data_IF_407817585005
#
_entry.id   IF_407817585005
#
_cell.length_a   1.000
_cell.length_b   1.000
_cell.length_c   1.000
_cell.angle_alpha   90.00
_cell.angle_beta   90.00
_cell.angle_gamma   90.00
#
_symmetry.space_group_name_H-M   'P 1'
#
loop_
_entity.id
_entity.type
_entity.pdbx_description
1 polymer ?
#
# COMPACT_ATOMS: atom_id res chain seq x y z
N UNK A 1 5.29 -7.08 -8.24
CA UNK A 1 4.23 -7.41 -8.28
C UNK A 1 3.66 -8.83 -9.49
N UNK A 2 4.20 -9.78 -9.31
CA UNK A 2 4.22 -10.83 -10.42
C UNK A 2 2.58 -11.05 -10.77
N UNK A 3 2.40 -10.73 -12.21
CA UNK A 3 1.53 -11.46 -12.61
C UNK A 3 0.97 -12.44 -12.42
N UNK A 4 0.52 -13.11 -11.51
CA UNK A 4 0.13 -14.71 -11.77
C UNK A 4 -1.02 -14.73 -12.92
N UNK A 5 -0.36 -15.00 -14.18
CA UNK A 5 -0.83 -15.81 -15.37
C UNK A 5 -1.88 -16.71 -15.02
N UNK A 6 -3.39 -16.36 -14.77
CA UNK A 6 -4.37 -17.57 -14.65
C UNK A 6 -4.60 -18.00 -15.98
N UNK A 7 -3.86 -19.32 -15.98
CA UNK A 7 -3.96 -20.13 -17.03
C UNK A 7 -5.09 -21.06 -16.63
N UNK A 8 -6.30 -20.38 -16.88
CA UNK A 8 -7.68 -21.28 -16.87
C UNK A 8 -7.46 -22.55 -17.73
N UNK A 9 -8.40 -22.83 -17.34
CA UNK A 9 -8.02 -25.09 -17.91
C UNK A 9 -9.67 -24.54 -18.74
N UNK A 10 -9.26 -24.40 -20.14
CA UNK A 10 -10.16 -24.14 -21.06
C UNK A 10 -11.23 -25.83 -21.21
N UNK A 11 -10.25 -26.58 -20.66
CA UNK A 11 -10.82 -27.92 -20.75
C UNK A 11 -12.67 -28.26 -20.47
N UNK A 12 -13.12 -27.64 -19.45
CA UNK A 12 -14.30 -27.88 -19.42
C UNK A 12 -15.45 -26.84 -20.11
N UNK A 13 -15.51 -26.05 -20.61
CA UNK A 13 -16.42 -25.08 -21.90
C UNK A 13 -16.75 -25.67 -23.12
N UNK A 14 -16.11 -27.30 -23.94
CA UNK A 14 -16.39 -27.28 -24.63
C UNK A 14 -17.43 -28.59 -24.77
N UNK A 15 -17.41 -28.98 -23.50
CA UNK A 15 -18.58 -30.13 -23.14
C UNK A 15 -20.25 -29.60 -22.86
N UNK A 16 -20.84 -29.45 -23.90
CA UNK A 16 -21.88 -29.50 -24.32
C UNK A 16 -22.67 -30.47 -24.66
N UNK A 17 -22.90 -31.97 -23.96
CA UNK A 17 -23.69 -33.25 -24.69
C UNK A 17 -22.75 -33.71 -25.62
N UNK A 18 -22.47 -34.95 -24.72
CA UNK A 18 -21.79 -36.24 -25.69
C UNK A 18 -21.14 -36.99 -24.80
N UNK A 19 -21.53 -37.89 -24.00
CA UNK A 19 -21.87 -39.44 -23.35
C UNK A 19 -22.04 -39.39 -21.79
N UNK A 20 -22.77 -40.88 -21.40
CA UNK A 20 -23.24 -41.31 -20.45
C UNK A 20 -22.22 -41.81 -19.37
N UNK A 21 -22.17 -42.15 -18.33
CA UNK A 21 -22.10 -43.18 -17.45
C UNK A 21 -20.22 -43.23 -16.83
N UNK A 22 -19.62 -43.23 -15.79
CA UNK A 22 -20.44 -43.10 -14.34
C UNK A 22 -19.90 -42.34 -13.01
N UNK A 23 -20.12 -41.62 -12.58
CA UNK A 23 -19.70 -41.60 -11.11
C UNK A 23 -20.21 -40.89 -9.76
N UNK A 24 -21.02 -41.33 -9.25
CA UNK A 24 -21.76 -40.62 -8.27
C UNK A 24 -21.41 -39.96 -7.26
N UNK A 25 -21.31 -38.51 -7.79
CA UNK A 25 -21.24 -37.32 -6.86
C UNK A 25 -21.71 -36.19 -7.56
N UNK A 26 -23.35 -36.64 -7.68
CA UNK A 26 -23.70 -35.55 -7.97
C UNK A 26 -23.92 -33.82 -7.19
N UNK A 27 -22.87 -33.44 -7.21
CA UNK A 27 -23.03 -31.66 -7.33
C UNK A 27 -24.20 -31.52 -8.13
N UNK A 28 -25.19 -31.19 -7.44
CA UNK A 28 -26.34 -30.67 -8.21
C UNK A 28 -25.87 -29.48 -8.92
N UNK A 29 -25.83 -29.18 -10.44
CA UNK A 29 -25.24 -28.45 -11.29
C UNK A 29 -26.34 -27.79 -10.94
N UNK A 30 -26.31 -26.41 -10.12
CA UNK A 30 -27.26 -25.61 -9.61
C UNK A 30 -27.67 -24.34 -11.38
N UNK A 31 -28.45 -24.41 -11.52
CA UNK A 31 -29.64 -24.13 -12.67
C UNK A 31 -29.11 -22.72 -13.30
N UNK A 32 -28.95 -22.74 -14.81
CA UNK A 32 -27.72 -21.94 -15.27
C UNK A 32 -28.76 -20.24 -15.07
N UNK A 33 -30.31 -20.61 -14.68
CA UNK A 33 -30.90 -19.36 -14.35
C UNK A 33 -32.06 -19.43 -13.44
N UNK A 34 -31.65 -18.46 -12.30
CA UNK A 34 -32.02 -18.60 -10.93
C UNK A 34 -33.18 -17.89 -11.03
N UNK A 35 -33.60 -17.13 -11.62
CA UNK A 35 -34.68 -15.47 -11.85
C UNK A 35 -36.26 -15.88 -11.42
N UNK A 36 -36.83 -15.31 -10.71
CA UNK A 36 -37.80 -15.56 -10.30
C UNK A 36 -38.96 -15.80 -11.28
N UNK A 37 -40.01 -17.27 -11.24
CA UNK A 37 -40.30 -16.77 -12.79
C UNK A 37 -39.94 -17.42 -13.65
N UNK A 38 -39.00 -18.15 -13.64
CA UNK A 38 -38.35 -18.38 -15.13
C UNK A 38 -38.72 -19.85 -15.84
N UNK A 39 -39.16 -19.79 -16.96
CA UNK A 39 -39.39 -20.90 -17.61
C UNK A 39 -38.16 -21.18 -18.59
N UNK A 40 -37.90 -22.52 -18.54
CA UNK A 40 -37.18 -22.73 -19.28
C UNK A 40 -37.31 -23.32 -20.49
N UNK A 41 -36.64 -22.22 -21.80
CA UNK A 41 -36.78 -21.93 -23.53
C UNK A 41 -36.67 -23.65 -23.55
N UNK A 42 -37.36 -23.60 -24.85
CA UNK A 42 -37.28 -24.91 -25.86
C UNK A 42 -35.66 -24.91 -26.06
N UNK A 43 -34.90 -26.40 -25.87
CA UNK A 43 -33.89 -26.61 -26.23
C UNK A 43 -33.51 -26.31 -28.06
N UNK A 44 -33.20 -26.07 -28.66
CA UNK A 44 -32.52 -26.45 -29.97
C UNK A 44 -31.70 -27.28 -29.83
N UNK A 45 -31.69 -28.45 -31.23
CA UNK A 45 -30.73 -29.06 -31.73
C UNK A 45 -29.95 -28.36 -33.29
N UNK A 46 -28.73 -29.21 -33.37
CA UNK A 46 -27.78 -28.24 -34.42
C UNK A 46 -28.65 -29.18 -35.49
N UNK A 47 -28.70 -28.33 -36.85
CA UNK A 47 -29.19 -29.57 -38.10
C UNK A 47 -28.44 -30.38 -38.25
N UNK A 48 -28.74 -31.47 -39.01
CA UNK A 48 -28.15 -32.34 -39.19
C UNK A 48 -26.64 -32.28 -40.50
N UNK A 49 -27.04 -31.38 -40.86
CA UNK A 49 -25.63 -31.11 -42.05
C UNK A 49 -24.27 -30.07 -41.23
N UNK A 50 -24.83 -29.23 -40.56
CA UNK A 50 -24.43 -28.21 -39.46
C UNK A 50 -23.24 -29.57 -38.36
N UNK A 51 -24.51 -30.13 -37.95
CA UNK A 51 -23.85 -31.14 -37.15
C UNK A 51 -23.09 -32.10 -37.50
N UNK A 52 -22.97 -32.66 -38.53
CA UNK A 52 -22.27 -34.08 -39.38
C UNK A 52 -20.49 -32.86 -39.17
N UNK A 53 -20.52 -31.51 -39.84
CA UNK A 53 -18.90 -30.62 -39.83
C UNK A 53 -18.99 -30.75 -38.42
N UNK A 54 -19.65 -30.24 -37.29
CA UNK A 54 -19.32 -29.56 -36.36
C UNK A 54 -18.94 -31.04 -35.30
N UNK A 55 -18.95 -32.45 -35.76
CA UNK A 55 -18.78 -33.92 -35.40
C UNK A 55 -17.04 -33.98 -35.85
N UNK A 56 -17.07 -34.03 -36.70
CA UNK A 56 -15.94 -33.81 -37.24
C UNK A 56 -14.91 -32.72 -36.91
N UNK A 57 -15.17 -31.48 -36.90
CA UNK A 57 -14.32 -30.43 -36.02
C UNK A 57 -13.90 -30.83 -34.50
N UNK A 58 -14.88 -31.65 -33.68
CA UNK A 58 -14.57 -32.18 -32.66
C UNK A 58 -14.15 -33.18 -32.57
N UNK A 59 -13.77 -34.12 -33.34
CA UNK A 59 -12.63 -34.77 -33.49
C UNK A 59 -11.42 -34.92 -33.71
N UNK A 60 -11.12 -33.09 -34.84
CA UNK A 60 -9.56 -33.24 -34.51
C UNK A 60 -9.54 -32.55 -33.38
N UNK A 61 -10.73 -31.20 -32.68
CA UNK A 61 -10.10 -31.02 -31.42
C UNK A 61 -9.84 -31.89 -30.31
N UNK A 62 -10.35 -33.37 -30.36
CA UNK A 62 -10.24 -34.45 -29.31
C UNK A 62 -8.83 -34.98 -29.60
N UNK A 63 -8.11 -34.54 -30.65
CA UNK A 63 -6.75 -35.76 -31.13
C UNK A 63 -5.64 -34.49 -31.02
N UNK A 64 -6.01 -32.96 -30.66
CA UNK A 64 -5.24 -32.34 -29.91
C UNK A 64 -4.87 -30.85 -31.54
N UNK A 65 -5.75 -31.22 -32.54
CA UNK A 65 -5.24 -30.63 -33.70
C UNK A 65 -6.58 -29.41 -33.92
N UNK A 66 -5.99 -27.91 -32.97
CA UNK A 66 -7.00 -27.53 -33.12
C UNK A 66 -7.25 -26.41 -34.73
N UNK A 67 -6.08 -26.55 -35.24
CA UNK A 67 -6.14 -25.20 -36.33
C UNK A 67 -7.08 -26.46 -37.77
N UNK A 68 -6.92 -27.76 -37.21
CA UNK A 68 -7.74 -28.67 -38.52
C UNK A 68 -9.24 -28.22 -38.06
N UNK A 69 -9.17 -28.33 -36.59
CA UNK A 69 -10.68 -28.15 -36.04
C UNK A 69 -11.35 -26.90 -36.88
N UNK A 70 -10.65 -25.79 -35.92
CA UNK A 70 -10.97 -24.07 -37.02
C UNK A 70 -10.94 -24.23 -38.10
N UNK A 71 -10.02 -24.59 -39.22
CA UNK A 71 -10.03 -24.66 -40.91
C UNK A 71 -11.90 -25.28 -40.74
N UNK A 72 -11.93 -26.39 -40.16
CA UNK A 72 -13.47 -27.47 -40.49
C UNK A 72 -14.61 -26.37 -40.24
N UNK A 73 -14.23 -25.64 -38.85
CA UNK A 73 -15.42 -24.45 -38.18
C UNK A 73 -15.93 -23.80 -39.42
N UNK A 74 -14.93 -23.03 -39.62
CA UNK A 74 -14.83 -22.08 -40.39
C UNK A 74 -15.55 -22.03 -41.93
N UNK A 75 -15.35 -23.25 -42.07
CA UNK A 75 -15.76 -23.96 -43.69
C UNK A 75 -17.41 -24.07 -43.33
N UNK A 76 -18.20 -23.68 -42.49
CA UNK A 76 -19.43 -23.85 -42.14
C UNK A 76 -20.21 -22.90 -42.72
N UNK A 77 -21.10 -23.08 -43.45
CA UNK A 77 -22.26 -22.05 -43.81
C UNK A 77 -23.44 -22.05 -43.40
N UNK A 78 -24.12 -22.06 -42.18
CA UNK A 78 -25.04 -22.36 -41.45
C UNK A 78 -26.28 -21.32 -41.86
N UNK A 79 -27.66 -21.63 -41.98
CA UNK A 79 -28.29 -20.75 -42.69
C UNK A 79 -29.60 -20.14 -41.59
N UNK A 80 -29.45 -21.29 -40.45
CA UNK A 80 -30.59 -20.81 -39.52
C UNK A 80 -29.53 -20.01 -38.29
N UNK A 81 -30.38 -19.30 -37.87
CA UNK A 81 -29.91 -18.82 -36.23
C UNK A 81 -29.02 -19.39 -35.19
N UNK A 82 -29.55 -20.51 -35.07
CA UNK A 82 -29.60 -21.25 -34.06
C UNK A 82 -28.06 -21.91 -34.33
N UNK A 83 -27.77 -22.33 -35.32
CA UNK A 83 -26.70 -22.88 -35.95
C UNK A 83 -25.32 -22.14 -36.46
N UNK A 84 -25.85 -21.06 -36.60
CA UNK A 84 -25.14 -19.88 -36.51
C UNK A 84 -24.41 -19.60 -35.20
N UNK A 85 -25.49 -19.09 -33.96
CA UNK A 85 -24.87 -19.01 -32.86
C UNK A 85 -23.80 -19.72 -31.98
N UNK A 86 -24.82 -21.56 -32.26
CA UNK A 86 -23.73 -22.68 -32.06
C UNK A 86 -22.27 -22.89 -32.88
N UNK A 87 -22.08 -22.75 -33.59
CA UNK A 87 -21.00 -23.02 -34.86
C UNK A 87 -19.78 -21.56 -34.47
N UNK A 88 -20.54 -20.13 -34.06
CA UNK A 88 -19.20 -19.31 -33.64
C UNK A 88 -19.05 -19.50 -32.05
N UNK A 89 -20.11 -19.35 -31.43
CA UNK A 89 -19.66 -20.27 -30.07
C UNK A 89 -18.34 -21.27 -30.19
N UNK A 90 -18.30 -22.33 -30.74
CA UNK A 90 -17.23 -23.29 -31.07
C UNK A 90 -16.45 -22.67 -31.26
N UNK A 91 -16.08 -21.73 -32.26
CA UNK A 91 -14.77 -21.39 -33.07
C UNK A 91 -14.31 -20.48 -31.74
N UNK A 92 -15.13 -19.59 -31.13
CA UNK A 92 -14.85 -18.41 -30.04
C UNK A 92 -13.93 -18.88 -28.98
N UNK A 93 -14.87 -20.32 -28.58
CA UNK A 93 -14.06 -21.25 -27.26
C UNK A 93 -12.42 -22.00 -27.73
N UNK A 94 -12.81 -22.56 -28.68
CA UNK A 94 -11.29 -22.84 -29.39
C UNK A 94 -10.37 -21.64 -29.63
N UNK A 95 -10.55 -20.80 -30.23
CA UNK A 95 -9.95 -19.43 -29.94
C UNK A 95 -9.55 -19.18 -28.96
N UNK A 96 -10.74 -18.77 -27.71
CA UNK A 96 -10.20 -18.25 -26.20
C UNK A 96 -9.02 -19.39 -25.24
N UNK A 97 -8.66 -20.26 -26.16
CA UNK A 97 -7.90 -21.18 -25.41
C UNK A 97 -6.33 -20.88 -26.04
N UNK A 98 -6.22 -20.33 -27.02
CA UNK A 98 -5.18 -20.11 -27.69
C UNK A 98 -4.61 -18.82 -27.62
N UNK A 99 -3.16 -18.65 -27.26
CA UNK A 99 -1.84 -17.64 -26.94
C UNK A 99 -2.90 -16.40 -27.83
N UNK A 100 -2.71 -15.00 -27.85
CA UNK A 100 -2.61 -14.35 -28.78
C UNK A 100 -3.73 -14.25 -29.59
N UNK A 101 -5.00 -14.53 -29.39
CA UNK A 101 -6.64 -15.28 -30.58
C UNK A 101 -7.40 -14.25 -29.34
N UNK A 102 -7.42 -14.08 -27.82
CA UNK A 102 -8.61 -13.03 -27.09
C UNK A 102 -9.65 -12.27 -28.20
N UNK A 103 -8.77 -11.20 -28.64
CA UNK A 103 -9.83 -10.50 -29.74
C UNK A 103 -10.64 -11.14 -30.65
N UNK A 104 -10.02 -12.26 -31.60
CA UNK A 104 -10.53 -13.10 -32.35
C UNK A 104 -11.99 -13.73 -31.84
N UNK A 105 -11.64 -14.63 -30.50
CA UNK A 105 -12.27 -15.61 -29.90
C UNK A 105 -13.93 -14.67 -29.36
N UNK A 106 -13.11 -13.33 -28.92
CA UNK A 106 -13.89 -12.34 -28.36
C UNK A 106 -15.21 -11.78 -29.59
N UNK A 107 -14.97 -11.79 -30.81
CA UNK A 107 -15.88 -11.44 -31.94
C UNK A 107 -16.69 -12.76 -32.05
N UNK A 108 -16.35 -13.55 -32.23
CA UNK A 108 -16.93 -14.62 -32.19
C UNK A 108 -17.99 -15.22 -31.97
N UNK A 109 -17.62 -15.13 -30.26
CA UNK A 109 -18.70 -15.24 -29.13
C UNK A 109 -19.70 -13.93 -28.80
N UNK A 110 -19.01 -12.59 -29.25
CA UNK A 110 -20.09 -11.57 -29.40
C UNK A 110 -21.31 -12.16 -29.88
N UNK A 111 -20.68 -12.71 -31.11
CA UNK A 111 -21.74 -12.81 -32.33
C UNK A 111 -22.37 -13.76 -31.97
N UNK A 112 -22.27 -14.98 -31.50
CA UNK A 112 -23.05 -16.22 -30.60
C UNK A 112 -23.95 -15.98 -30.03
N UNK A 113 -23.75 -14.52 -28.92
CA UNK A 113 -24.93 -14.32 -28.20
C UNK A 113 -25.87 -13.66 -28.45
N UNK A 114 -25.76 -13.08 -29.88
CA UNK A 114 -26.67 -11.66 -29.91
C UNK A 114 -27.77 -12.13 -30.24
N UNK A 115 -27.71 -13.47 -31.21
CA UNK A 115 -29.42 -13.95 -31.26
C UNK A 115 -30.27 -14.41 -30.50
N UNK A 116 -29.46 -14.52 -28.92
CA UNK A 116 -30.51 -15.26 -27.83
C UNK A 116 -30.89 -16.49 -27.81
N UNK A 117 -30.58 -17.23 -29.04
CA UNK A 117 -30.89 -18.75 -29.26
C UNK A 117 -30.66 -19.63 -28.89
N UNK A 118 -29.15 -19.56 -28.32
CA UNK A 118 -28.52 -20.51 -27.14
C UNK A 118 -28.98 -21.24 -25.79
N UNK A 119 -29.12 -22.56 -25.67
CA UNK A 119 -29.77 -22.89 -24.44
C UNK A 119 -28.76 -21.91 -23.38
N UNK A 120 -29.48 -21.65 -22.20
CA UNK A 120 -29.81 -21.01 -21.07
C UNK A 120 -27.71 -21.15 -20.09
N UNK A 121 -27.60 -22.52 -20.64
CA UNK A 121 -26.18 -22.91 -20.06
C UNK A 121 -25.18 -22.23 -21.01
N UNK A 122 -25.07 -22.23 -22.16
CA UNK A 122 -24.34 -22.37 -23.92
C UNK A 122 -24.30 -20.59 -23.48
N UNK A 123 -25.59 -19.73 -22.83
CA UNK A 123 -25.51 -18.35 -23.35
C UNK A 123 -25.22 -17.56 -22.19
N UNK A 124 -25.55 -18.35 -20.90
CA UNK A 124 -24.82 -17.52 -19.85
C UNK A 124 -23.08 -18.07 -19.40
N UNK A 125 -22.78 -18.99 -19.67
CA UNK A 125 -20.89 -18.83 -19.68
C UNK A 125 -20.62 -18.60 -21.17
N UNK A 126 -21.11 -18.36 -22.22
CA UNK A 126 -20.94 -16.92 -23.21
C UNK A 126 -20.23 -15.57 -22.95
N UNK A 127 -21.29 -15.45 -21.83
CA UNK A 127 -21.82 -14.10 -21.56
C UNK A 127 -20.87 -13.85 -20.17
N UNK A 128 -20.73 -14.56 -20.02
CA UNK A 128 -19.10 -14.35 -18.66
C UNK A 128 -17.75 -14.81 -18.85
N UNK A 129 -17.71 -15.38 -19.95
CA UNK A 129 -16.62 -15.74 -20.88
C UNK A 129 -15.94 -14.14 -21.39
N UNK A 130 -17.25 -13.76 -22.44
CA UNK A 130 -16.88 -12.29 -23.09
C UNK A 130 -16.76 -11.49 -21.79
N UNK A 131 -16.99 -11.38 -20.62
CA UNK A 131 -17.02 -10.85 -19.73
C UNK A 131 -15.24 -11.28 -19.13
N UNK A 132 -14.78 -11.83 -19.17
CA UNK A 132 -13.46 -12.53 -18.71
C UNK A 132 -12.43 -12.20 -19.69
N UNK A 133 -12.14 -12.45 -20.91
CA UNK A 133 -11.92 -12.26 -22.18
C UNK A 133 -11.68 -10.56 -22.85
N UNK A 134 -13.12 -9.55 -22.19
CA UNK A 134 -12.75 -8.37 -21.92
C UNK A 134 -12.04 -7.67 -21.56
N UNK A 135 -11.71 -8.37 -20.15
CA UNK A 135 -10.46 -8.23 -18.81
C UNK A 135 -9.47 -8.47 -19.13
N UNK A 136 -9.09 -9.88 -20.14
CA UNK A 136 -8.06 -10.01 -20.12
C UNK A 136 -7.20 -9.21 -22.01
N UNK A 137 -8.05 -8.50 -22.54
CA UNK A 137 -7.84 -7.68 -23.68
C UNK A 137 -8.01 -5.71 -23.28
N UNK A 138 -7.94 -5.74 -22.05
CA UNK A 138 -8.29 -4.84 -21.52
C UNK A 138 -9.67 -3.28 -21.84
N UNK A 139 -10.53 -4.30 -22.49
CA UNK A 139 -12.00 -3.86 -22.91
C UNK A 139 -12.43 -3.53 -21.49
N UNK A 140 -12.17 -3.00 -20.63
CA UNK A 140 -12.35 -2.73 -19.05
C UNK A 140 -14.69 -2.49 -19.45
N UNK A 141 -15.15 -1.63 -19.95
CA UNK A 141 -16.18 -0.78 -20.10
C UNK A 141 -16.81 -1.92 -21.20
N UNK A 142 -16.53 -2.90 -22.10
CA UNK A 142 -16.94 -4.21 -22.52
C UNK A 142 -16.79 -5.53 -21.06
N UNK A 143 -15.98 -5.32 -20.63
CA UNK A 143 -16.21 -6.51 -19.49
C UNK A 143 -17.32 -6.16 -18.40
N UNK A 144 -17.21 -4.82 -17.94
CA UNK A 144 -18.49 -4.05 -17.14
C UNK A 144 -20.26 -4.89 -17.95
N UNK A 145 -19.84 -4.43 -19.12
CA UNK A 145 -21.18 -4.89 -19.86
C UNK A 145 -21.53 -6.18 -19.96
N UNK A 146 -20.51 -7.47 -19.82
CA UNK A 146 -20.86 -8.28 -20.03
C UNK A 146 -20.99 -9.28 -18.61
N UNK A 147 -20.46 -9.10 -17.54
CA UNK A 147 -20.72 -9.52 -16.31
C UNK A 147 -22.21 -9.11 -16.27
N UNK A 148 -22.44 -7.87 -16.31
CA UNK A 148 -24.02 -6.93 -15.84
C UNK A 148 -24.89 -8.08 -16.50
N UNK A 149 -24.86 -8.11 -17.68
CA UNK A 149 -25.50 -8.63 -18.97
C UNK A 149 -25.71 -10.68 -18.45
N UNK A 150 -25.01 -10.86 -17.74
CA UNK A 150 -24.24 -12.03 -17.59
C UNK A 150 -25.34 -12.39 -16.15
N UNK A 151 -25.09 -11.11 -15.03
CA UNK A 151 -26.07 -11.62 -13.83
C UNK A 151 -27.49 -11.48 -14.21
N UNK A 152 -28.03 -9.98 -15.29
CA UNK A 152 -29.42 -9.93 -16.28
C UNK A 152 -29.98 -11.41 -16.07
N UNK A 153 -28.75 -11.97 -17.17
CA UNK A 153 -30.01 -12.87 -17.49
C UNK A 153 -29.87 -14.10 -16.79
N UNK A 154 -28.84 -14.63 -15.78
CA UNK A 154 -29.13 -15.62 -14.86
C UNK A 154 -29.21 -15.10 -13.61
N UNK A 155 -29.78 -13.92 -13.03
CA UNK A 155 -30.17 -13.23 -11.98
C UNK A 155 -28.84 -13.98 -10.86
N UNK A 156 -28.01 -14.57 -11.06
CA UNK A 156 -27.18 -15.08 -10.03
C UNK A 156 -26.04 -14.19 -9.29
N UNK A 157 -26.42 -14.21 -8.34
CA UNK A 157 -25.14 -12.77 -7.63
C UNK A 157 -23.60 -14.23 -7.07
N UNK A 158 -22.68 -13.36 -7.77
CA UNK A 158 -21.27 -14.44 -7.62
C UNK A 158 -19.84 -13.75 -7.32
N UNK A 159 -19.35 -13.81 -6.21
CA UNK A 159 -18.94 -13.29 -5.45
C UNK A 159 -17.65 -12.81 -6.19
N UNK A 160 -17.22 -13.64 -7.29
CA UNK A 160 -15.86 -13.56 -8.19
C UNK A 160 -16.30 -12.77 -8.94
N UNK A 161 -17.29 -12.84 -10.03
CA UNK A 161 -17.61 -11.97 -11.06
C UNK A 161 -18.18 -10.41 -10.44
N UNK A 162 -18.55 -10.20 -9.37
CA UNK A 162 -18.38 -9.32 -8.57
C UNK A 162 -16.78 -8.29 -8.12
N UNK A 163 -15.98 -9.30 -7.71
CA UNK A 163 -14.84 -9.08 -7.64
C UNK A 163 -14.29 -8.32 -9.12
N UNK A 164 -14.34 -9.00 -10.29
CA UNK A 164 -13.92 -8.46 -11.95
C UNK A 164 -14.60 -7.30 -12.30
N UNK A 165 -15.42 -7.71 -12.34
CA UNK A 165 -16.57 -6.34 -11.88
C UNK A 165 -15.99 -5.10 -11.39
N UNK A 166 -15.77 -4.79 -10.34
CA UNK A 166 -15.24 -4.17 -9.33
C UNK A 166 -13.24 -3.71 -10.12
N UNK A 167 -13.06 -4.58 -10.03
CA UNK A 167 -11.75 -4.58 -10.81
C UNK A 167 -11.95 -3.53 -12.18
N UNK A 168 -12.84 -4.37 -13.33
CA UNK A 168 -13.09 -3.75 -14.64
C UNK A 168 -13.23 -1.75 -14.30
N UNK A 169 -14.03 -1.51 -13.33
CA UNK A 169 -14.38 -0.40 -12.52
C UNK A 169 -12.63 0.55 -12.23
N UNK A 170 -11.77 -0.40 -11.89
CA UNK A 170 -10.63 0.46 -11.25
C UNK A 170 -9.74 0.74 -12.44
N UNK A 171 -9.61 -0.43 -13.52
CA UNK A 171 -8.96 0.13 -14.38
C UNK A 171 -9.51 0.94 -15.41
N UNK A 172 -11.07 1.19 -15.58
CA UNK A 172 -11.93 2.14 -16.30
C UNK A 172 -11.73 3.35 -15.97
N UNK A 173 -10.96 3.46 -14.46
CA UNK A 173 -11.46 4.98 -13.24
C UNK A 173 -12.50 4.96 -12.83
N UNK A 174 -13.30 4.31 -12.75
CA UNK A 174 -14.78 4.77 -12.07
C UNK A 174 -14.53 4.56 -10.97
N UNK A 175 -13.70 5.16 -9.90
CA UNK A 175 -13.37 4.43 -8.70
C UNK A 175 -14.87 4.60 -7.64
N UNK A 176 -15.74 5.38 -7.87
CA UNK A 176 -17.16 5.66 -7.32
C UNK A 176 -17.79 4.14 -7.10
N UNK A 177 -17.80 3.28 -9.14
CA UNK A 177 -18.80 2.17 -9.19
C UNK A 177 -17.98 1.19 -8.39
N UNK A 178 -16.87 1.26 -7.78
CA UNK A 178 -15.99 -0.16 -7.17
C UNK A 178 -16.79 -0.38 -5.65
N UNK A 179 -17.88 0.44 -5.31
CA UNK A 179 -17.59 0.79 -3.59
C UNK A 179 -19.41 -0.81 -3.58
N UNK A 180 -20.26 -0.82 -4.57
CA UNK A 180 -21.10 -1.50 -4.61
C UNK A 180 -20.83 -2.75 -4.92
N UNK A 181 -20.34 -3.18 -6.26
CA UNK A 181 -19.95 -4.70 -6.33
C UNK A 181 -18.50 -5.37 -5.23
N UNK A 182 -17.62 -4.42 -5.36
CA UNK A 182 -17.04 -4.64 -3.64
C UNK A 182 -17.42 -5.32 -2.42
N UNK A 183 -18.69 -4.55 -2.26
CA UNK A 183 -19.69 -4.78 -1.18
C UNK A 183 -20.48 -6.35 -1.14
N UNK A 184 -20.84 -5.96 -1.91
CA UNK A 184 -21.69 -7.73 -2.10
C UNK A 184 -20.73 -8.62 -2.42
N UNK A 185 -19.69 -8.71 -3.45
CA UNK A 185 -18.32 -9.54 -3.21
C UNK A 185 -17.97 -9.99 -1.92
N UNK A 186 -17.54 -8.94 -0.86
CA UNK A 186 -17.39 -9.62 0.20
C UNK A 186 -18.43 -9.99 1.18
N UNK A 187 -20.04 -9.68 0.97
CA UNK A 187 -21.17 -10.47 1.59
C UNK A 187 -21.45 -12.06 1.10
N UNK A 188 -20.76 -12.07 0.08
CA UNK A 188 -20.60 -13.72 -0.83
C UNK A 188 -19.97 -14.19 -0.20
N UNK A 189 -18.73 -14.23 -0.01
CA UNK A 189 -17.43 -15.13 0.09
C UNK A 189 -17.84 -15.41 1.55
N UNK A 190 -17.69 -16.68 1.45
CA UNK A 190 -18.12 -17.90 2.29
C UNK A 190 -16.86 -17.75 3.88
N UNK A 191 -15.64 -17.87 2.74
CA UNK A 191 -14.30 -17.29 3.39
C UNK A 191 -13.70 -16.12 2.93
N UNK A 192 -13.38 -15.13 3.89
CA UNK A 192 -12.71 -14.07 3.78
C UNK A 192 -11.87 -14.17 2.55
N UNK A 193 -12.23 -13.44 1.21
CA UNK A 193 -11.25 -13.16 0.42
C UNK A 193 -10.81 -11.58 0.60
N UNK A 194 -9.55 -11.38 -0.14
CA UNK A 194 -8.90 -9.72 0.56
C UNK A 194 -9.27 -8.98 -0.78
N UNK A 195 -9.27 -9.63 -1.81
CA UNK A 195 -9.30 -8.87 -3.22
C UNK A 195 -10.07 -7.39 -2.95
N UNK A 196 -11.73 -8.30 -2.90
CA UNK A 196 -12.66 -7.05 -2.69
C UNK A 196 -12.45 -5.96 -1.55
N UNK A 197 -11.98 -6.38 -0.58
CA UNK A 197 -11.54 -5.34 0.57
C UNK A 197 -10.63 -4.50 -0.14
N UNK A 198 -9.40 -4.64 -0.90
CA UNK A 198 -8.10 -4.07 -1.27
C UNK A 198 -8.73 -3.35 -2.44
N UNK A 199 -9.41 -3.86 -3.56
CA UNK A 199 -10.58 -2.75 -4.23
C UNK A 199 -11.02 -2.06 -3.89
N UNK A 200 -11.87 -2.24 -2.76
CA UNK A 200 -12.65 -1.08 -1.96
C UNK A 200 -11.22 0.04 -1.05
N UNK A 201 -10.75 -0.58 -0.55
CA UNK A 201 -9.71 0.53 0.17
C UNK A 201 -8.99 1.66 -0.88
N UNK A 202 -8.67 1.21 -2.38
CA UNK A 202 -8.14 1.90 -3.29
C UNK A 202 -8.77 2.68 -3.84
N UNK A 203 -10.51 2.48 -3.95
CA UNK A 203 -11.26 3.40 -4.21
C UNK A 203 -11.49 4.87 -3.43
N UNK A 204 -11.46 4.21 -1.88
CA UNK A 204 -11.49 5.59 -1.13
C UNK A 204 -10.48 6.35 -0.76
N UNK A 205 -9.34 5.43 -0.79
CA UNK A 205 -7.93 6.29 -1.07
C UNK A 205 -7.55 7.40 -2.32
N UNK A 206 -8.08 7.14 -3.30
CA UNK A 206 -7.82 7.65 -4.63
C UNK A 206 -8.87 8.79 -4.51
N UNK A 207 -10.04 8.37 -4.09
CA UNK A 207 -11.05 9.36 -3.92
C UNK A 207 -10.55 10.45 -2.72
N UNK A 208 -9.72 10.74 -1.63
CA UNK A 208 -9.51 11.01 -0.55
C UNK A 208 -10.77 10.89 0.23
N UNK A 209 -11.17 9.86 0.42
CA UNK A 209 -11.92 9.51 1.71
C UNK A 209 -11.20 8.84 2.41
N UNK A 210 -10.23 9.70 3.47
CA UNK A 210 -10.16 9.36 4.09
C UNK A 210 -10.41 8.00 5.52
N UNK A 211 -11.80 8.90 6.29
CA UNK A 211 -12.45 8.33 7.22
C UNK A 211 -12.65 6.93 6.59
N UNK A 212 -13.25 6.61 5.22
CA UNK A 212 -13.61 5.38 4.79
C UNK A 212 -12.87 4.41 4.44
N UNK A 213 -11.43 5.05 4.05
CA UNK A 213 -10.23 4.62 3.85
C UNK A 213 -9.92 3.56 5.06
N UNK A 214 -9.79 4.11 6.17
CA UNK A 214 -9.25 3.59 7.77
C UNK A 214 -10.21 2.73 8.06
N UNK A 215 -11.31 2.84 7.46
CA UNK A 215 -12.50 1.96 8.38
C UNK A 215 -12.80 0.49 7.49
N UNK A 216 -12.37 0.54 6.23
CA UNK A 216 -11.87 -0.74 5.37
C UNK A 216 -10.28 -1.55 5.74
N UNK A 217 -9.57 -0.33 6.00
CA UNK A 217 -8.21 -0.99 6.50
C UNK A 217 -8.05 -1.67 7.96
N UNK A 218 -8.89 -1.29 8.91
CA UNK A 218 -9.80 -1.65 10.11
C UNK A 218 -10.31 -3.02 10.01
N UNK A 219 -11.09 -3.30 8.51
CA UNK A 219 -11.50 -4.46 8.19
C UNK A 219 -10.41 -5.39 7.92
N UNK A 220 -9.51 -4.77 7.28
CA UNK A 220 -8.40 -5.73 6.64
C UNK A 220 -7.58 -6.25 7.48
N UNK A 221 -6.81 -5.80 8.58
CA UNK A 221 -6.52 -5.93 10.16
C UNK A 221 -7.13 -7.33 10.88
N UNK A 222 -8.45 -6.97 10.94
CA UNK A 222 -9.58 -7.59 11.55
C UNK A 222 -9.66 -9.07 11.26
N UNK A 223 -9.73 -8.91 9.76
CA UNK A 223 -9.97 -10.33 8.41
C UNK A 223 -8.72 -11.78 8.28
N UNK A 224 -7.30 -10.79 8.52
CA UNK A 224 -6.35 -10.67 8.08
C UNK A 224 -5.56 -10.76 8.67
N UNK A 225 -5.42 -10.87 10.02
CA UNK A 225 -4.24 -10.05 10.85
C UNK A 225 -2.74 -10.51 10.92
N UNK A 226 -2.53 -11.65 10.74
CA UNK A 226 -1.80 -12.62 9.79
C UNK A 226 -0.38 -11.89 8.98
N UNK A 227 -1.36 -11.03 8.29
CA UNK A 227 -0.44 -10.37 7.22
C UNK A 227 0.00 -8.92 7.70
N UNK A 228 1.21 -8.65 8.09
CA UNK A 228 1.98 -7.35 8.01
C UNK A 228 2.29 -6.21 7.57
N UNK A 229 1.21 -6.06 5.91
CA UNK A 229 1.29 -4.88 5.15
C UNK A 229 0.16 -4.17 6.15
N UNK A 230 -1.18 -5.16 6.57
CA UNK A 230 -1.93 -4.50 6.64
C UNK A 230 -1.88 -3.45 8.17
N UNK A 231 -1.31 -3.99 8.97
CA UNK A 231 -0.86 -3.57 9.83
C UNK A 231 -0.11 -1.86 9.66
N UNK A 232 0.95 -2.08 8.72
CA UNK A 232 1.94 -0.63 8.43
C UNK A 232 0.90 0.11 7.88
N UNK A 233 0.37 -0.49 6.84
CA UNK A 233 -0.82 0.39 5.95
C UNK A 233 -1.67 0.96 7.44
N UNK A 234 -2.40 0.67 7.89
CA UNK A 234 -3.32 0.92 8.87
C UNK A 234 -2.72 2.50 9.71
N UNK A 235 -1.44 1.79 10.67
CA UNK A 235 -0.99 3.01 11.04
C UNK A 235 -0.65 4.37 10.73
N UNK A 236 -0.27 3.75 9.09
CA UNK A 236 -0.08 5.36 8.01
C UNK A 236 -1.30 5.75 7.63
N UNK A 237 -2.45 4.86 7.73
CA UNK A 237 -4.07 5.64 7.61
C UNK A 237 -3.95 6.69 8.56
N UNK A 238 -3.93 6.11 9.87
CA UNK A 238 -4.15 6.68 11.28
C UNK A 238 -3.26 8.04 11.16
N UNK A 239 -2.50 7.99 10.61
CA UNK A 239 -1.43 9.26 10.82
C UNK A 239 -1.48 10.19 9.96
N UNK A 240 -2.01 9.80 9.18
CA UNK A 240 -2.57 10.67 7.67
C UNK A 240 -4.36 11.50 8.14
N UNK A 241 -4.68 11.02 9.01
CA UNK A 241 -6.06 11.72 9.29
C UNK A 241 -5.73 11.98 11.20
N UNK A 242 -4.32 12.18 11.47
CA UNK A 242 -3.93 12.59 12.78
C UNK A 242 -4.50 12.34 14.10
N UNK A 243 -5.10 10.54 13.89
CA UNK A 243 -5.28 10.02 14.95
C UNK A 243 -3.90 9.20 15.46
N UNK A 244 -3.21 10.04 16.20
CA UNK A 244 -1.67 9.60 16.68
C UNK A 244 -2.15 8.49 17.82
N UNK A 245 -2.78 8.48 17.92
CA UNK A 245 -2.80 7.41 19.60
C UNK A 245 -3.51 6.32 18.91
N UNK A 246 -4.24 6.29 18.16
CA UNK A 246 -4.71 4.69 17.52
C UNK A 246 -3.44 4.45 16.71
N UNK A 247 -2.56 5.73 15.75
CA UNK A 247 -1.57 4.99 15.09
C UNK A 247 -0.63 4.40 15.69
N UNK A 248 -0.16 5.08 17.16
CA UNK A 248 0.63 4.63 18.12
C UNK A 248 0.50 3.25 18.48
N UNK A 249 -0.68 2.90 18.92
CA UNK A 249 -1.17 1.50 19.02
C UNK A 249 -1.65 0.46 18.12
N UNK A 250 -1.84 0.62 16.85
CA UNK A 250 -1.25 0.08 15.59
C UNK A 250 -0.10 -0.31 15.21
N UNK A 251 1.42 0.41 15.38
CA UNK A 251 2.38 0.61 15.28
C UNK A 251 2.70 -0.35 16.17
N UNK A 252 2.55 -0.30 17.60
CA UNK A 252 3.50 -0.95 18.55
C UNK A 252 2.71 -1.93 18.72
N UNK A 253 1.90 -2.57 18.47
CA UNK A 253 1.01 -4.12 18.36
C UNK A 253 2.18 -4.37 16.87
N UNK A 254 2.03 -3.98 15.86
CA UNK A 254 2.54 -4.36 14.46
C UNK A 254 4.01 -4.64 15.37
N UNK A 255 4.97 -4.02 16.14
CA UNK A 255 6.34 -4.08 16.27
C UNK A 255 6.42 -5.24 17.29
N UNK A 256 5.27 -5.71 18.40
CA UNK A 256 5.37 -6.61 18.94
C UNK A 256 5.11 -8.07 18.51
N UNK A 257 4.49 -8.24 17.59
CA UNK A 257 4.25 -9.07 15.97
C UNK A 257 5.31 -9.17 15.46
N UNK A 258 6.80 -8.17 15.52
CA UNK A 258 7.39 -8.67 14.16
C UNK A 258 7.48 -8.24 13.25
N UNK A 259 6.23 -7.73 13.17
CA UNK A 259 5.83 -7.05 11.34
C UNK A 259 5.78 -5.90 10.87
N UNK A 260 6.76 -5.07 11.28
CA UNK A 260 7.63 -3.87 11.17
C UNK A 260 9.03 -4.29 10.95
N UNK A 261 9.06 -4.31 9.23
CA UNK A 261 10.80 -4.36 8.63
C UNK A 261 11.09 -3.63 7.46
N UNK A 262 10.58 -1.82 7.51
CA UNK A 262 10.65 -1.03 7.26
C UNK A 262 11.32 -0.09 7.85
N UNK A 263 12.56 0.70 6.90
CA UNK A 263 12.83 2.33 7.68
C UNK A 263 11.76 3.03 7.99
N UNK A 264 10.69 2.86 7.54
CA UNK A 264 10.01 4.08 7.53
C UNK A 264 9.39 3.96 8.71
N UNK A 265 8.44 2.41 8.68
CA UNK A 265 7.93 1.98 9.97
C UNK A 265 8.39 2.37 11.24
N UNK A 266 9.86 2.04 10.97
CA UNK A 266 10.24 2.03 12.46
C UNK A 266 10.64 3.69 13.08
N UNK A 267 11.36 4.38 11.81
CA UNK A 267 10.29 6.13 11.86
C UNK A 267 9.72 6.54 12.31
N UNK A 268 8.52 6.07 11.90
CA UNK A 268 7.26 6.52 12.09
C UNK A 268 6.96 5.91 13.95
N UNK A 269 7.03 4.57 14.06
CA UNK A 269 6.65 4.35 15.77
C UNK A 269 7.53 5.20 16.03
N UNK A 270 9.19 5.43 16.28
CA UNK A 270 10.04 6.15 17.37
C UNK A 270 9.07 7.51 17.15
N UNK A 271 8.96 7.92 16.10
CA UNK A 271 8.22 9.54 16.05
C UNK A 271 6.71 9.56 16.72
N UNK A 272 6.10 8.65 16.54
CA UNK A 272 4.99 8.21 17.61
C UNK A 272 5.16 8.07 18.79
N UNK A 273 6.11 7.38 19.66
CA UNK A 273 6.75 7.67 20.46
C UNK A 273 6.68 8.88 21.17
N UNK A 274 7.80 9.62 20.91
CA UNK A 274 8.19 11.25 20.78
C UNK A 274 6.91 11.88 20.84
N UNK A 275 5.86 11.89 19.94
CA UNK A 275 4.66 12.92 20.23
C UNK A 275 3.71 12.67 21.01
N UNK A 276 4.05 11.22 21.56
CA UNK A 276 3.01 11.04 22.70
C UNK A 276 3.48 10.14 23.76
N UNK A 277 4.48 11.55 24.30
CA UNK A 277 5.52 11.36 25.75
C UNK A 277 6.05 10.47 25.79
N UNK A 278 6.74 9.29 25.20
CA UNK A 278 7.19 8.39 25.43
C UNK A 278 8.87 9.04 24.90
N UNK A 279 9.54 9.50 24.51
CA UNK A 279 10.47 9.79 23.79
C UNK A 279 11.49 9.09 23.97
N UNK A 280 11.86 8.52 25.47
CA UNK A 280 13.32 7.53 25.62
C UNK A 280 12.92 6.26 25.01
N UNK A 281 11.15 5.69 24.98
CA UNK A 281 10.83 4.60 23.92
C UNK A 281 11.16 4.80 22.69
N UNK A 282 10.98 5.85 21.99
CA UNK A 282 11.23 5.80 20.68
C UNK A 282 12.97 5.93 20.14
N UNK A 283 13.62 6.54 21.09
CA UNK A 283 15.27 6.75 20.90
C UNK A 283 15.57 5.24 21.07
N UNK A 284 15.29 4.29 22.20
CA UNK A 284 15.68 3.23 21.79
C UNK A 284 15.20 1.77 20.76
N UNK A 285 13.98 2.41 20.27
CA UNK A 285 14.08 2.01 19.26
C UNK A 285 14.91 2.18 17.52
N UNK A 286 15.33 3.33 17.64
CA UNK A 286 15.89 3.97 16.62
C UNK A 286 17.04 3.25 16.89
N UNK A 287 18.10 3.57 18.05
CA UNK A 287 19.34 2.67 18.44
C UNK A 287 19.27 1.37 18.05
N UNK A 288 18.26 0.73 18.35
CA UNK A 288 18.23 -0.98 17.96
C UNK A 288 18.57 -1.15 16.58
N UNK A 289 17.67 -0.23 15.83
CA UNK A 289 17.43 -0.45 14.23
C UNK A 289 18.76 0.20 13.55
N UNK A 290 19.57 1.32 14.06
CA UNK A 290 20.46 1.47 13.72
C UNK A 290 21.71 0.72 13.91
N UNK A 291 21.76 -0.27 15.34
CA UNK A 291 22.43 -1.22 15.78
C UNK A 291 22.30 -2.27 14.58
N UNK A 292 21.26 -2.97 13.98
CA UNK A 292 20.68 -3.55 13.24
C UNK A 292 21.48 -3.33 11.81
N UNK A 293 21.32 -2.24 11.32
CA UNK A 293 21.65 -1.92 9.62
C UNK A 293 20.22 -1.45 9.02
N UNK A 294 19.15 -1.28 9.79
CA UNK A 294 18.25 -1.00 9.04
C UNK A 294 17.94 0.12 9.01
N UNK A 295 18.38 1.10 9.85
CA UNK A 295 18.28 2.48 10.00
C UNK A 295 19.47 2.71 9.73
N UNK A 296 20.23 3.66 8.80
CA UNK A 296 21.51 4.05 8.05
C UNK A 296 22.06 5.19 9.26
N UNK A 297 23.23 4.89 9.90
CA UNK A 297 23.89 5.69 10.65
C UNK A 297 24.20 6.73 9.72
N UNK A 298 23.78 7.90 9.11
CA UNK A 298 24.06 9.01 8.64
C UNK A 298 23.80 10.21 9.78
N UNK A 299 24.34 11.33 9.34
CA UNK A 299 24.19 12.42 9.84
C UNK A 299 22.88 13.37 10.21
N UNK A 300 21.84 12.26 9.81
CA UNK A 300 20.52 12.92 10.08
C UNK A 300 19.90 12.04 10.84
N UNK A 301 20.21 10.66 10.97
CA UNK A 301 19.36 10.00 11.35
C UNK A 301 20.54 10.14 13.02
N UNK A 302 21.58 10.16 13.39
CA UNK A 302 22.10 10.74 14.46
C UNK A 302 21.70 11.79 15.40
N UNK A 303 21.56 13.01 14.51
CA UNK A 303 20.88 14.19 14.67
C UNK A 303 19.37 14.02 15.22
N UNK A 304 18.26 13.30 14.53
CA UNK A 304 17.06 12.72 14.73
C UNK A 304 17.14 11.87 15.88
N UNK A 305 17.92 10.91 16.78
CA UNK A 305 18.01 9.94 17.82
C UNK A 305 18.82 11.12 18.85
N UNK A 306 19.93 12.26 18.78
CA UNK A 306 20.31 12.81 19.48
C UNK A 306 18.70 13.37 19.80
N UNK A 307 18.20 14.13 19.01
CA UNK A 307 16.81 14.60 19.40
C UNK A 307 15.34 13.95 20.64
N UNK A 308 15.92 12.34 20.16
CA UNK A 308 14.61 11.95 20.93
C UNK A 308 15.13 11.64 22.50
N UNK A 309 16.57 11.74 22.26
CA UNK A 309 17.19 11.50 23.43
C UNK A 309 17.45 13.32 24.29
N UNK A 310 18.00 14.01 23.33
CA UNK A 310 17.32 15.09 24.11
C UNK A 310 15.87 15.10 25.32
N UNK A 311 15.17 14.86 24.03
CA UNK A 311 13.69 15.01 24.53
C UNK A 311 13.02 14.26 25.78
N UNK A 312 13.92 13.31 25.81
CA UNK A 312 14.06 12.00 26.79
C UNK A 312 14.72 12.68 27.95
N UNK A 313 15.35 13.94 28.19
CA UNK A 313 16.36 14.44 28.98
C UNK A 313 17.49 13.40 29.15
N UNK A 314 18.01 13.09 28.92
CA UNK A 314 19.24 11.96 28.26
C UNK A 314 20.16 12.90 27.60
N UNK A 315 20.57 14.02 28.45
CA UNK A 315 21.26 15.14 28.05
C UNK A 315 22.99 14.60 27.62
N UNK A 316 23.75 13.82 27.97
CA UNK A 316 24.95 13.19 27.90
C UNK A 316 24.98 12.62 26.73
N UNK A 317 23.59 11.77 26.61
CA UNK A 317 23.95 10.55 25.16
C UNK A 317 23.62 11.66 24.19
N UNK A 318 22.87 12.83 24.21
CA UNK A 318 22.36 13.77 23.02
C UNK A 318 23.48 14.30 22.69
N UNK A 319 24.23 14.79 23.66
CA UNK A 319 25.45 15.39 23.19
C UNK A 319 26.26 14.83 22.33
N UNK A 320 26.77 13.73 22.71
CA UNK A 320 27.50 12.73 22.10
C UNK A 320 26.76 11.86 21.00
N UNK A 321 25.72 12.14 20.47
CA UNK A 321 25.16 12.07 19.41
C UNK A 321 25.38 13.10 18.26
N UNK A 322 24.99 13.79 19.02
CA UNK A 322 25.51 15.26 18.33
C UNK A 322 26.71 15.22 17.70
N UNK A 323 27.57 15.48 18.74
CA UNK A 323 29.26 15.43 18.46
C UNK A 323 29.73 14.73 17.25
N UNK A 324 29.09 13.29 17.22
CA UNK A 324 29.00 12.25 16.53
C UNK A 324 28.34 12.82 14.72
N UNK A 325 27.40 13.07 14.86
CA UNK A 325 26.68 14.04 13.54
C UNK A 325 27.13 15.00 13.47
N UNK A 326 27.41 15.99 14.24
CA UNK A 326 28.52 17.64 13.60
C UNK A 326 29.87 16.50 12.98
N UNK A 327 30.57 15.93 13.71
CA UNK A 327 31.62 15.50 12.92
C UNK A 327 31.87 14.86 11.37
N UNK A 328 30.96 13.90 11.35
CA UNK A 328 30.16 14.08 9.93
C UNK A 328 29.77 15.00 8.74
N UNK A 329 28.95 16.18 9.19
CA UNK A 329 28.48 16.80 8.39
C UNK A 329 29.55 18.22 8.51
N UNK A 330 30.23 18.49 9.76
CA UNK A 330 30.78 19.72 9.62
C UNK A 330 29.83 21.05 10.25
N UNK A 331 28.49 20.61 10.48
CA UNK A 331 27.65 21.50 10.64
C UNK A 331 27.77 22.44 11.99
N UNK A 332 27.73 23.37 11.93
CA UNK A 332 27.77 24.42 13.15
C UNK A 332 26.76 24.42 14.36
N UNK A 333 25.21 24.29 13.63
CA UNK A 333 24.25 24.13 14.13
C UNK A 333 24.30 22.69 15.13
N UNK A 334 24.84 21.54 14.66
CA UNK A 334 25.04 20.20 15.71
C UNK A 334 25.89 20.13 16.90
N UNK A 335 27.18 21.22 16.85
CA UNK A 335 28.21 21.95 17.27
C UNK A 335 27.59 22.59 18.43
N UNK A 336 26.77 23.33 18.34
CA UNK A 336 25.83 24.48 19.05
C UNK A 336 25.37 23.05 19.83
N UNK A 337 24.24 22.69 19.26
CA UNK A 337 23.11 21.71 19.74
C UNK A 337 23.98 20.49 20.99
N UNK A 338 25.40 19.93 20.95
CA UNK A 338 26.20 19.15 21.62
C UNK A 338 26.64 20.37 22.55
N UNK A 339 27.01 21.24 22.87
CA UNK A 339 27.84 21.76 23.53
C UNK A 339 26.39 22.82 24.77
N UNK A 340 25.43 22.84 23.80
CA UNK A 340 24.15 23.56 24.68
C UNK A 340 23.81 22.11 25.67
N UNK A 341 24.18 21.13 25.17
CA UNK A 341 23.49 19.71 25.92
C UNK A 341 24.62 19.50 27.13
N UNK A 342 25.88 19.86 26.69
CA UNK A 342 26.82 19.38 27.80
C UNK A 342 27.02 20.49 28.80
N UNK A 343 26.71 21.90 28.65
CA UNK A 343 26.18 22.78 29.66
C UNK A 343 25.32 22.13 30.27
N UNK A 344 24.05 21.86 30.10
CA UNK A 344 23.50 21.56 31.09
C UNK A 344 23.55 20.18 31.68
N UNK A 345 24.47 19.36 31.38
CA UNK A 345 25.02 18.43 31.68
C UNK A 345 26.40 18.15 32.56
N UNK A 346 26.55 19.76 33.24
CA UNK A 346 27.88 20.15 33.95
C UNK A 346 29.07 19.94 33.31
N UNK A 347 29.10 19.02 32.06
CA UNK A 347 30.70 19.37 31.07
C UNK A 347 30.95 20.53 30.50
N UNK A 348 31.32 20.93 31.48
CA UNK A 348 31.40 22.79 30.93
C UNK A 348 32.92 22.53 30.12
N UNK A 349 33.81 22.00 30.16
CA UNK A 349 34.79 21.48 29.43
C UNK A 349 34.75 21.18 28.24
N UNK A 350 33.44 20.39 27.93
CA UNK A 350 33.08 19.45 26.50
C UNK A 350 32.21 20.73 26.03
N UNK A 351 31.45 21.61 27.08
CA UNK A 351 30.41 22.11 26.45
C UNK A 351 31.85 23.58 25.61
N UNK A 352 32.33 24.21 26.41
CA UNK A 352 33.11 25.24 25.91
C UNK A 352 33.86 24.48 24.61
N UNK A 353 34.79 23.36 24.09
CA UNK A 353 35.04 22.82 23.22
C UNK A 353 34.13 22.63 21.85
N UNK A 354 32.87 22.37 22.16
CA UNK A 354 31.96 21.80 21.29
C UNK A 354 31.35 23.53 21.17
N UNK A 355 31.01 24.51 21.39
CA UNK A 355 30.85 25.90 21.40
C UNK A 355 31.67 26.64 20.27
N UNK A 356 32.53 26.75 21.09
CA UNK A 356 34.14 27.00 20.06
C UNK A 356 33.81 26.28 18.27
N UNK A 357 34.61 24.89 18.70
CA UNK A 357 33.99 24.66 17.48
C UNK A 357 32.62 25.17 16.02
N UNK A 358 31.41 25.41 17.00
CA UNK A 358 30.55 25.76 16.26
C UNK A 358 30.44 27.75 15.92
N UNK A 359 31.26 28.19 16.35
CA UNK A 359 31.59 29.43 16.31
C UNK A 359 32.90 29.48 15.04
N UNK A 360 33.81 28.82 14.98
CA UNK A 360 34.88 28.27 14.10
C UNK A 360 34.38 28.24 12.62
N UNK A 361 33.19 27.61 13.06
CA UNK A 361 32.28 26.74 11.82
C UNK A 361 30.82 27.68 11.30
N UNK A 362 31.02 29.25 11.59
CA UNK A 362 29.93 30.21 11.52
C UNK A 362 28.85 29.25 11.56
N UNK A 363 28.08 29.61 12.65
CA UNK A 363 27.13 29.32 13.22
C UNK A 363 26.06 30.28 13.08
N UNK A 364 24.81 30.33 12.39
CA UNK A 364 24.25 31.60 12.29
C UNK A 364 23.59 32.23 13.52
N UNK A 365 23.88 32.21 14.21
CA UNK A 365 23.57 33.09 15.86
C UNK A 365 24.52 32.82 16.48
N UNK A 366 25.98 33.57 16.24
CA UNK A 366 26.78 33.77 17.28
C UNK A 366 26.86 34.20 18.40
N UNK A 367 25.87 35.69 18.55
CA UNK A 367 25.98 36.00 19.62
C UNK A 367 24.85 35.11 20.88
N UNK A 368 24.21 34.22 20.67
CA UNK A 368 23.55 33.01 21.20
C UNK A 368 24.95 31.94 22.03
N UNK A 369 25.62 31.24 20.60
CA UNK A 369 26.51 30.79 20.89
C UNK A 369 27.68 31.41 22.08
N UNK A 370 27.85 32.78 22.52
CA UNK A 370 28.85 33.13 22.83
C UNK A 370 27.74 33.60 24.20
N UNK A 371 26.80 33.78 24.38
CA UNK A 371 26.22 34.04 25.71
C UNK A 371 25.97 32.41 26.20
N UNK A 372 26.02 31.11 25.39
CA UNK A 372 26.12 30.44 26.12
C UNK A 372 27.63 29.82 26.69
N UNK A 373 28.81 30.10 25.45
CA UNK A 373 29.84 30.07 25.86
C UNK A 373 30.82 30.95 27.33
N UNK A 374 29.79 31.99 27.35
CA UNK A 374 30.01 32.74 28.96
C UNK A 374 29.59 32.00 30.15
N UNK A 375 28.05 30.97 29.75
CA UNK A 375 27.90 30.52 30.68
C UNK A 375 29.05 29.33 31.20
N UNK A 376 29.00 28.50 30.28
CA UNK A 376 29.66 27.31 30.35
C UNK A 376 31.39 27.82 30.77
N UNK A 377 31.96 28.96 30.57
CA UNK A 377 33.29 29.89 31.42
C UNK A 377 33.04 29.53 32.39
N UNK A 378 32.11 30.78 32.77
CA UNK A 378 31.74 31.20 34.01
C UNK A 378 31.61 29.90 35.17
N UNK A 379 31.03 28.87 34.80
CA UNK A 379 30.76 27.69 35.67
C UNK A 379 32.01 27.05 35.82
N UNK A 380 32.79 26.77 34.63
CA UNK A 380 34.16 26.26 34.44
C UNK A 380 35.09 26.91 35.63
N UNK A 381 34.76 28.34 35.99
CA UNK A 381 35.81 29.35 37.05
C UNK A 381 36.48 29.83 35.92
N UNK A 382 36.18 29.98 34.50
CA UNK A 382 37.31 30.82 33.44
C UNK A 382 36.75 32.32 33.33
N UNK A 383 36.77 32.91 34.32
CA UNK A 383 35.83 34.36 34.50
C UNK A 383 36.40 35.28 33.41
N UNK A 384 37.65 35.11 33.14
CA UNK A 384 38.31 36.06 32.07
C UNK A 384 37.58 35.87 30.82
N UNK A 385 37.54 34.51 30.08
CA UNK A 385 36.84 34.16 28.58
C UNK A 385 35.81 34.38 29.15
N UNK A 386 34.76 33.94 30.05
CA UNK A 386 33.33 34.44 30.51
C UNK A 386 32.82 35.56 30.33
N UNK A 387 33.84 36.89 30.95
CA UNK A 387 33.38 38.05 30.67
C UNK A 387 34.00 38.46 28.90
N UNK A 388 35.18 37.95 28.52
CA UNK A 388 35.33 38.19 27.21
C UNK A 388 33.92 38.03 25.80
N UNK A 389 33.14 36.73 26.49
CA UNK A 389 31.91 35.97 25.73
C UNK A 389 30.82 36.74 26.26
N UNK A 390 30.53 37.54 27.85
CA UNK A 390 29.40 37.94 27.06
C UNK A 390 29.34 39.63 26.40
N UNK A 391 30.77 40.33 26.68
CA UNK A 391 31.00 41.25 25.91
C UNK A 391 30.51 41.52 24.54
N UNK A 392 31.00 40.09 23.68
CA UNK A 392 30.21 39.57 22.18
C UNK A 392 28.80 39.49 22.13
N UNK A 393 28.12 38.60 23.26
CA UNK A 393 26.58 38.35 23.43
C UNK A 393 25.86 39.56 23.33
N UNK A 394 26.36 40.37 24.08
CA UNK A 394 25.92 42.27 24.11
C UNK A 394 25.76 42.72 23.47
N UNK A 395 26.50 42.83 22.18
CA UNK A 395 26.75 42.93 20.56
C UNK A 395 25.08 43.69 20.03
N UNK A 396 24.78 42.21 20.24
CA UNK A 396 23.32 41.45 19.75
C UNK A 396 21.72 42.17 20.91
N UNK A 397 21.62 43.13 20.04
CA UNK A 397 20.16 43.38 20.58
C UNK A 397 19.11 42.96 21.67
N UNK A 398 19.18 41.82 21.05
CA UNK A 398 17.69 40.90 21.58
C UNK A 398 18.71 40.26 23.10
N UNK A 399 19.87 39.81 22.84
CA UNK A 399 20.10 39.33 24.50
C UNK A 399 21.29 41.10 25.30
N UNK A 400 21.25 42.10 24.56
CA UNK A 400 22.15 42.99 25.47
C UNK A 400 21.86 43.19 27.06
N UNK A 401 19.96 42.91 27.07
CA UNK A 401 19.63 43.11 28.16
C UNK A 401 19.92 41.96 29.43
N UNK A 402 19.69 40.59 28.92
CA UNK A 402 20.30 39.72 29.91
C UNK A 402 22.02 39.43 29.90
N UNK A 403 22.94 39.83 28.92
CA UNK A 403 23.96 40.00 28.58
C UNK A 403 24.91 40.92 30.23
N UNK A 404 24.10 41.95 29.92
CA UNK A 404 24.73 43.07 30.77
C UNK A 404 24.08 43.08 32.22
N UNK A 405 23.27 42.61 32.48
CA UNK A 405 22.84 41.70 33.84
C UNK A 405 23.99 40.64 34.23
N UNK A 406 24.48 39.80 33.47
CA UNK A 406 25.66 39.11 33.83
C UNK A 406 26.85 39.62 33.99
N UNK A 407 27.55 40.93 33.87
CA UNK A 407 28.70 41.62 33.93
C UNK A 407 29.33 41.81 34.90
N UNK A 408 28.52 42.58 35.94
CA UNK A 408 28.48 43.03 37.63
C UNK A 408 28.61 41.06 38.48
N UNK A 409 28.00 40.26 38.03
CA UNK A 409 28.41 39.10 38.51
C UNK A 409 29.39 38.19 38.34
N UNK A 410 30.04 38.39 36.97
CA UNK A 410 31.26 37.90 36.23
C UNK A 410 31.95 38.70 37.49
N UNK A 411 32.14 39.52 37.42
CA UNK A 411 33.14 40.78 37.73
C UNK A 411 33.13 40.46 39.24
N UNK A 412 32.26 40.23 40.57
CA UNK A 412 32.14 39.73 41.28
C UNK A 412 32.54 38.61 41.52
N UNK A 413 32.39 37.83 40.93
CA UNK A 413 32.43 36.19 41.21
C UNK A 413 34.32 36.24 40.79
N UNK A 414 34.96 36.75 39.77
CA UNK A 414 36.58 37.31 39.48
C UNK A 414 36.93 37.47 40.60
N UNK A 415 36.53 38.51 41.44
CA UNK A 415 37.23 39.18 42.21
C UNK A 415 37.64 38.55 43.54
N UNK A 416 36.24 37.48 43.51
CA UNK A 416 36.46 37.03 45.27
C UNK A 416 37.16 35.94 44.54
N UNK A 417 37.89 35.58 43.73
CA UNK A 417 39.04 34.51 43.13
C UNK A 417 39.90 35.13 42.82
N UNK A 418 40.36 36.30 43.26
CA UNK A 418 41.80 37.44 43.00
C UNK A 418 42.00 37.19 41.58
N UNK A 419 40.86 37.11 40.44
CA UNK A 419 40.93 37.45 39.11
C UNK A 419 40.91 39.21 38.78
N UNK A 420 41.59 39.28 38.29
CA UNK A 420 41.24 40.51 37.77
C UNK A 420 40.76 40.56 36.04
N UNK A 421 39.11 41.31 35.95
CA UNK A 421 38.68 41.83 34.66
C UNK A 421 37.84 42.93 34.19
#
# INVERSE_FOLDING_TARGET
>A
MMIRSFKMSAVALVLGAGTMFTSSAALAQSSAVVCPGYEKGKTTLVGERTGKKVQKAFEFYNEDQVDEALNILYDIDPSDDFDKAYVKRFIGNLLASQEGKGMKAYGFLADSVQPKVLNDLEHSQTLKLLGDLSMQEEKFTDAVKWYNAWMDFTCKEDADVYTRLTQAYYESKQLDKMIEPADKAIALYEEPNKNPYVLKLTSFYERKMYPETVAVAEELVRKFPEEPRWWSQLGFFYLSVEDYKKALSTFELAYIQGYLEKESEIKALSQLYQTNGMPYRGAKVMEKYMKSGLLEEDEKMLASLANAYHSAKEFKTAASLYGKAAEMSSDPELYKKQGTLLLVAEDYKGAIKALENALDRGVEKPAKVHFTLMEANFYAGNFKEAFRHIQEAKKDRSLRRNASAWEPYIKEKAKNRGISI
#
